data_IF_752523974623
#
_entry.id   IF_752523974623
#
_cell.length_a   1.000
_cell.length_b   1.000
_cell.length_c   1.000
_cell.angle_alpha   90.00
_cell.angle_beta   90.00
_cell.angle_gamma   90.00
#
_symmetry.space_group_name_H-M   'P 1'
#
loop_
_entity.id
_entity.type
_entity.pdbx_description
1 polymer ?
#
# COMPACT_ATOMS: atom_id res chain seq x y z
N UNK A 1 13.61 58.41 31.80
CA UNK A 1 14.56 58.73 30.59
C UNK A 1 14.71 57.25 29.55
N UNK A 2 14.13 57.80 28.18
CA UNK A 2 14.01 56.53 26.99
C UNK A 2 16.08 56.23 26.98
N UNK A 3 16.40 55.08 26.23
CA UNK A 3 17.49 55.09 26.35
C UNK A 3 17.85 55.36 24.86
N UNK A 4 19.43 55.79 24.55
CA UNK A 4 19.78 56.04 23.12
C UNK A 4 19.63 55.12 22.16
N UNK A 5 19.73 53.67 22.50
CA UNK A 5 19.59 52.59 21.89
C UNK A 5 17.74 52.22 21.89
N UNK A 6 16.70 53.11 22.32
CA UNK A 6 15.80 52.84 21.80
C UNK A 6 15.00 53.87 21.01
N UNK A 7 15.83 54.64 20.84
CA UNK A 7 15.31 55.94 20.02
C UNK A 7 15.85 55.46 18.65
N UNK A 8 17.19 54.84 18.85
CA UNK A 8 17.72 54.50 17.55
C UNK A 8 16.70 53.44 16.72
N UNK A 9 16.53 52.19 17.30
CA UNK A 9 15.35 51.15 17.55
C UNK A 9 14.51 51.67 17.02
N UNK A 10 13.62 52.28 17.18
CA UNK A 10 12.46 52.92 16.91
C UNK A 10 12.31 53.60 15.47
N UNK A 11 13.44 53.89 15.48
CA UNK A 11 14.10 54.78 14.01
C UNK A 11 14.22 54.22 12.42
N UNK A 12 14.73 52.78 13.24
CA UNK A 12 14.78 51.66 12.51
C UNK A 12 13.89 50.76 11.95
N UNK A 13 12.58 50.61 12.68
CA UNK A 13 11.49 49.98 12.59
C UNK A 13 10.77 50.04 11.32
N UNK A 14 10.54 51.24 10.84
CA UNK A 14 9.70 51.24 9.48
C UNK A 14 10.57 50.55 8.38
N UNK A 15 11.74 51.01 8.33
CA UNK A 15 12.52 50.02 7.04
C UNK A 15 12.79 48.80 7.47
N UNK A 16 12.41 47.77 8.91
CA UNK A 16 12.59 46.44 8.44
C UNK A 16 10.90 46.10 8.60
N UNK A 17 9.85 47.22 8.54
CA UNK A 17 8.77 46.59 8.31
C UNK A 17 8.42 46.50 7.02
N UNK A 18 9.19 47.97 6.23
CA UNK A 18 9.23 48.09 4.82
C UNK A 18 9.72 46.71 4.36
N UNK A 19 10.70 46.40 4.51
CA UNK A 19 11.75 44.93 4.09
C UNK A 19 10.92 43.45 4.42
N UNK A 20 9.97 43.34 5.46
CA UNK A 20 8.83 42.45 5.75
C UNK A 20 7.57 42.65 4.95
N UNK A 21 7.02 43.92 4.55
CA UNK A 21 5.94 44.30 3.48
C UNK A 21 6.54 44.04 2.45
N UNK A 22 7.51 43.97 1.89
CA UNK A 22 7.83 43.39 0.53
C UNK A 22 7.15 42.00 0.47
N UNK A 23 6.36 41.71 -0.44
CA UNK A 23 5.55 40.80 0.03
C UNK A 23 6.66 39.47 -0.77
N UNK A 24 6.94 38.60 0.22
CA UNK A 24 7.18 37.69 0.10
C UNK A 24 6.39 36.89 -0.85
N UNK A 25 6.59 36.63 -2.27
CA UNK A 25 5.81 35.52 -2.74
C UNK A 25 5.35 34.70 -1.88
N UNK A 26 3.69 34.07 -1.77
CA UNK A 26 3.84 33.11 -0.95
C UNK A 26 4.28 31.91 -1.07
N UNK A 27 5.06 31.37 -0.59
CA UNK A 27 5.86 30.13 -0.77
C UNK A 27 5.02 29.23 -1.77
N UNK A 28 5.40 29.72 -2.94
CA UNK A 28 5.16 28.11 -4.28
C UNK A 28 4.58 27.04 -3.61
N UNK A 29 3.53 26.63 -3.35
CA UNK A 29 3.56 24.87 -2.97
C UNK A 29 3.60 24.66 -4.19
N UNK A 30 5.27 23.78 -4.77
CA UNK A 30 5.10 22.82 -5.65
C UNK A 30 3.63 22.41 -5.79
N UNK A 31 2.77 21.84 -6.11
CA UNK A 31 2.36 21.45 -6.19
C UNK A 31 2.00 20.07 -7.12
N UNK A 32 3.52 19.79 -7.12
CA UNK A 32 3.74 18.70 -7.84
C UNK A 32 4.44 17.72 -6.77
N UNK A 33 4.36 18.36 -5.26
CA UNK A 33 5.00 17.91 -3.85
C UNK A 33 3.49 16.80 -3.50
N UNK A 34 2.64 16.49 -4.00
CA UNK A 34 1.05 15.97 -3.50
C UNK A 34 1.85 14.77 -3.92
N UNK A 35 1.97 14.04 -3.18
CA UNK A 35 2.40 12.38 -3.36
C UNK A 35 0.67 12.03 -3.27
N UNK A 36 0.84 11.14 -4.30
CA UNK A 36 -0.55 10.35 -4.66
C UNK A 36 -0.52 9.39 -3.48
N UNK A 37 -0.52 9.70 -2.21
CA UNK A 37 -0.83 8.30 -1.07
C UNK A 37 -1.08 7.10 -1.41
N UNK A 38 -2.35 7.14 -2.05
CA UNK A 38 -3.20 5.78 -2.30
C UNK A 38 -2.33 4.98 -3.69
N UNK A 39 -1.48 5.96 -4.41
CA UNK A 39 -1.20 5.63 -5.20
C UNK A 39 0.39 4.73 -4.87
N UNK A 40 0.91 5.06 -4.53
CA UNK A 40 2.01 4.27 -3.41
C UNK A 40 2.10 3.33 -2.74
N UNK A 41 0.92 3.45 -1.73
CA UNK A 41 0.36 2.41 -0.59
C UNK A 41 -0.36 1.41 -1.23
N UNK A 42 -1.30 1.91 -1.83
CA UNK A 42 -1.88 0.78 -2.87
C UNK A 42 -1.75 -1.16 -2.94
N UNK A 43 0.01 -0.95 -3.54
CA UNK A 43 0.44 -1.90 -4.10
C UNK A 43 1.80 -2.68 -2.84
N UNK A 44 2.06 -1.19 -2.08
CA UNK A 44 3.25 -1.81 -0.96
C UNK A 44 3.02 -3.23 -0.48
N UNK A 45 1.99 -3.54 -0.03
CA UNK A 45 1.50 -5.28 1.04
C UNK A 45 1.99 -5.92 -0.17
N UNK A 46 1.41 -5.99 -1.33
CA UNK A 46 1.84 -6.59 -2.28
C UNK A 46 3.26 -6.99 -2.83
N UNK A 47 3.74 -6.10 -3.21
CA UNK A 47 5.11 -5.69 -2.91
C UNK A 47 6.07 -6.32 -2.17
N UNK A 48 5.81 -5.91 -1.32
CA UNK A 48 6.38 -6.47 0.16
C UNK A 48 6.73 -8.55 0.45
N UNK A 49 5.33 -8.41 0.27
CA UNK A 49 4.48 -9.95 0.13
C UNK A 49 5.61 -11.05 -1.35
N UNK A 50 5.68 -10.23 -2.10
CA UNK A 50 6.15 -10.79 -3.71
C UNK A 50 7.80 -11.24 -3.52
N UNK A 51 8.00 -9.58 -2.18
CA UNK A 51 9.92 -9.52 -1.99
C UNK A 51 10.23 -11.03 -0.76
N UNK A 52 9.30 -10.99 -0.05
CA UNK A 52 9.03 -12.30 0.93
C UNK A 52 9.29 -13.61 0.00
N UNK A 53 8.45 -13.85 -1.32
CA UNK A 53 8.52 -14.89 -1.54
C UNK A 53 9.62 -15.63 -1.65
N UNK A 54 10.75 -14.66 -2.16
CA UNK A 54 12.35 -15.27 -2.67
C UNK A 54 13.04 -15.58 -0.97
N UNK A 55 12.35 -15.62 -0.16
CA UNK A 55 13.41 -15.87 1.17
C UNK A 55 12.09 -16.93 1.78
N UNK A 56 11.24 -17.44 1.59
CA UNK A 56 9.66 -18.23 1.90
C UNK A 56 10.13 -19.47 1.17
N UNK A 57 10.65 -20.52 2.19
CA UNK A 57 10.74 -21.79 1.84
C UNK A 57 8.83 -22.25 1.42
N UNK A 58 8.77 -22.40 -0.21
CA UNK A 58 7.45 -23.04 -0.61
C UNK A 58 7.49 -24.43 -0.36
N UNK A 59 6.56 -24.98 0.60
CA UNK A 59 6.18 -26.14 0.84
C UNK A 59 5.48 -26.57 -0.56
N UNK A 60 5.48 -27.37 -1.60
CA UNK A 60 4.66 -27.32 -2.72
C UNK A 60 3.62 -28.48 -1.99
N UNK A 61 2.15 -28.22 -1.86
CA UNK A 61 1.22 -28.79 -1.61
C UNK A 61 0.51 -29.59 -2.60
N UNK A 62 0.71 -30.81 -2.27
CA UNK A 62 0.33 -32.14 -3.17
C UNK A 62 -0.93 -32.68 -2.69
N UNK A 63 -1.48 -33.08 -3.95
CA UNK A 63 -3.31 -33.57 -3.47
C UNK A 63 -3.28 -34.97 -3.18
N UNK A 64 -3.84 -35.65 -2.30
CA UNK A 64 -3.87 -37.08 -1.96
C UNK A 64 -5.01 -37.77 -2.80
N UNK A 65 -4.77 -38.69 -3.92
CA UNK A 65 -5.65 -38.74 -4.60
C UNK A 65 -6.75 -39.80 -3.76
N UNK A 66 -6.60 -40.54 -2.89
CA UNK A 66 -7.58 -41.03 -1.82
C UNK A 66 -8.07 -40.36 -0.90
N UNK A 67 -8.47 -38.74 -1.02
CA UNK A 67 -9.26 -38.01 -0.43
C UNK A 67 -10.03 -37.21 -0.95
N UNK A 68 -9.36 -37.58 -2.68
CA UNK A 68 -9.85 -36.17 -3.79
C UNK A 68 -11.55 -37.23 -4.24
N UNK A 69 -13.20 -36.44 -3.62
CA UNK A 69 -14.25 -36.44 -3.52
C UNK A 69 -14.19 -37.30 -5.45
N UNK A 70 -15.12 -37.80 -5.88
CA UNK A 70 -15.25 -38.72 -7.10
C UNK A 70 -15.75 -38.04 -8.42
N UNK A 71 -16.04 -36.65 -8.09
CA UNK A 71 -16.53 -35.01 -8.89
C UNK A 71 -15.01 -34.90 -9.43
N UNK A 72 -14.11 -34.56 -8.43
CA UNK A 72 -12.75 -34.42 -8.62
C UNK A 72 -12.23 -34.71 -9.31
N UNK A 73 -11.72 -34.42 -10.57
CA UNK A 73 -10.37 -34.76 -11.72
C UNK A 73 -9.20 -34.36 -10.90
N UNK A 74 -8.19 -34.47 -10.42
CA UNK A 74 -6.97 -34.36 -10.21
C UNK A 74 -5.61 -34.40 -11.33
N UNK A 75 -5.24 -33.43 -11.72
CA UNK A 75 -3.97 -33.53 -12.37
C UNK A 75 -2.73 -34.10 -12.13
N UNK A 76 -2.11 -35.00 -13.17
CA UNK A 76 -1.15 -35.67 -13.46
C UNK A 76 0.34 -35.61 -12.44
N UNK A 77 0.37 -34.29 -12.33
CA UNK A 77 1.60 -33.70 -11.14
C UNK A 77 0.49 -33.49 -9.91
N UNK A 78 -0.64 -33.81 -9.67
CA UNK A 78 -1.48 -34.20 -8.16
C UNK A 78 -0.73 -32.11 -7.65
N UNK A 79 -0.97 -31.12 -8.44
CA UNK A 79 -0.81 -29.88 -8.07
C UNK A 79 -1.99 -28.82 -8.27
N UNK A 80 -3.32 -29.27 -9.48
CA UNK A 80 -4.33 -29.01 -9.61
C UNK A 80 -5.52 -30.11 -9.57
N UNK A 81 -6.89 -29.25 -9.65
CA UNK A 81 -7.84 -30.19 -9.60
C UNK A 81 -8.93 -29.53 -10.98
N UNK A 82 -9.97 -30.04 -11.29
CA UNK A 82 -11.27 -29.77 -12.09
C UNK A 82 -12.33 -30.83 -11.68
N UNK A 83 -13.42 -29.57 -11.49
CA UNK A 83 -14.91 -30.74 -11.47
C UNK A 83 -15.00 -30.58 -13.08
N UNK A 84 -16.01 -31.70 -12.59
CA UNK A 84 -16.50 -32.72 -14.11
C UNK A 84 -17.55 -32.29 -13.99
N UNK A 85 -18.55 -31.97 -13.18
CA UNK A 85 -19.98 -31.02 -13.17
C UNK A 85 -20.32 -30.25 -12.41
N UNK A 86 -20.04 -28.92 -13.74
CA UNK A 86 -20.60 -27.70 -13.51
C UNK A 86 -22.44 -27.97 -13.07
N UNK A 87 -22.95 -28.56 -12.22
CA UNK A 87 -24.39 -28.74 -12.00
C UNK A 87 -25.03 -27.94 -11.54
N UNK A 88 -23.95 -27.54 -9.92
CA UNK A 88 -25.05 -26.73 -9.18
C UNK A 88 -23.28 -25.99 -8.60
N UNK A 89 -23.60 -24.87 -8.42
CA UNK A 89 -22.34 -23.68 -7.72
C UNK A 89 -22.92 -24.33 -6.18
N UNK A 90 -23.89 -24.50 -5.78
CA UNK A 90 -24.33 -25.09 -4.41
C UNK A 90 -23.51 -26.33 -3.89
N UNK A 91 -22.40 -26.63 -4.29
CA UNK A 91 -21.75 -27.55 -3.92
C UNK A 91 -20.06 -26.97 -3.46
N UNK A 92 -20.08 -26.00 -3.89
CA UNK A 92 -18.92 -25.30 -4.11
C UNK A 92 -18.36 -24.98 -2.28
N UNK A 93 -19.30 -25.21 -1.31
CA UNK A 93 -19.01 -25.08 -0.07
C UNK A 93 -18.53 -26.22 0.62
N UNK A 94 -18.87 -27.21 -0.21
CA UNK A 94 -18.51 -28.79 0.59
C UNK A 94 -17.50 -29.02 0.32
N UNK A 95 -16.74 -28.31 -1.40
CA UNK A 95 -15.40 -28.90 -1.64
C UNK A 95 -14.15 -28.13 -0.38
N UNK A 96 -14.75 -26.79 -0.42
CA UNK A 96 -13.11 -26.48 0.56
C UNK A 96 -13.17 -27.13 2.18
N UNK A 97 -14.40 -28.10 2.43
CA UNK A 97 -14.20 -28.69 3.74
C UNK A 97 -13.15 -29.98 3.47
N UNK A 98 -13.26 -30.79 2.24
CA UNK A 98 -12.40 -32.13 1.96
C UNK A 98 -11.02 -31.64 2.03
N UNK A 99 -10.27 -29.96 1.82
CA UNK A 99 -8.69 -29.96 1.97
C UNK A 99 -8.64 -29.21 2.94
N UNK A 100 -9.31 -29.31 4.55
CA UNK A 100 -9.27 -28.58 5.62
C UNK A 100 -7.97 -29.95 6.77
#
# INVERSE_FOLDING_TARGET
MMKDNDVCFLKKFPVSMERVQISQPDPQMHSGALIDVPHYLGNMQFRVWKKTQDVVQNTPVILDPNTAHPDLILSDDLTSYTVTQIADVSLAPFLWECFQ
#
